data_IF_462763068289
#
_entry.id   IF_462763068289
#
_cell.length_a   1.000
_cell.length_b   1.000
_cell.length_c   1.000
_cell.angle_alpha   90.00
_cell.angle_beta   90.00
_cell.angle_gamma   90.00
#
_symmetry.space_group_name_H-M   'P 1'
#
loop_
_entity.id
_entity.type
_entity.pdbx_description
1 polymer ?
#
# COMPACT_ATOMS: atom_id res chain seq x y z
N UNK A 1 -14.05 -9.09 -6.55
CA UNK A 1 -12.67 -8.29 -6.34
C UNK A 1 -11.80 -9.76 -6.04
N UNK A 2 -11.11 -9.50 -7.08
CA UNK A 2 -9.79 -11.06 -6.85
C UNK A 2 -8.93 -10.33 -5.75
N UNK A 3 -7.86 -11.10 -5.72
CA UNK A 3 -6.39 -11.04 -4.83
C UNK A 3 -5.60 -9.89 -5.42
N UNK A 4 -5.24 -10.38 -6.62
CA UNK A 4 -4.11 -9.19 -7.48
C UNK A 4 -5.12 -7.86 -7.32
N UNK A 5 -6.47 -7.15 -7.34
CA UNK A 5 -7.47 -6.36 -7.66
C UNK A 5 -7.32 -6.08 -6.39
N UNK A 6 -7.35 -6.36 -4.80
CA UNK A 6 -7.29 -6.15 -3.91
C UNK A 6 -6.02 -5.55 -3.30
N UNK A 7 -5.07 -6.54 -3.91
CA UNK A 7 -3.33 -5.57 -3.82
C UNK A 7 -3.23 -3.95 -4.46
N UNK A 8 -3.54 -4.35 -5.93
CA UNK A 8 -3.41 -3.42 -6.71
C UNK A 8 -4.57 -1.86 -6.10
N UNK A 9 -5.34 -2.20 -5.54
CA UNK A 9 -6.19 -0.87 -4.96
C UNK A 9 -5.66 -0.47 -3.84
N UNK A 10 -5.11 -1.81 -3.04
CA UNK A 10 -4.56 -1.09 -1.80
C UNK A 10 -2.85 -0.75 -1.67
N UNK A 11 -2.36 -0.56 -3.15
CA UNK A 11 -0.83 -0.01 -2.84
C UNK A 11 -0.97 1.03 -2.82
N UNK A 12 -1.66 2.16 -3.80
CA UNK A 12 -1.61 3.61 -3.80
C UNK A 12 -1.38 3.97 -2.26
N UNK A 13 -2.90 3.55 -1.39
CA UNK A 13 -2.60 3.97 0.59
C UNK A 13 -1.13 3.55 0.87
N UNK A 14 -0.48 2.46 0.91
CA UNK A 14 0.59 1.84 1.26
C UNK A 14 1.25 2.69 1.22
N UNK A 15 1.55 3.53 -0.10
CA UNK A 15 2.73 3.88 -1.13
C UNK A 15 2.83 5.54 -0.13
N UNK A 16 1.64 5.96 -0.25
CA UNK A 16 1.03 7.03 0.42
C UNK A 16 2.21 7.25 1.75
N UNK A 17 1.51 5.52 2.90
CA UNK A 17 1.84 5.89 3.88
C UNK A 17 3.47 5.60 4.27
N UNK A 18 3.30 4.77 3.27
CA UNK A 18 5.33 4.64 3.59
C UNK A 18 5.93 6.06 3.41
N UNK A 19 5.53 6.68 2.06
CA UNK A 19 6.38 8.10 1.81
C UNK A 19 5.77 8.73 2.58
N UNK A 20 4.78 9.21 3.16
CA UNK A 20 4.56 10.40 4.26
C UNK A 20 5.33 9.82 5.70
N UNK A 21 5.69 8.41 6.32
CA UNK A 21 6.26 8.63 6.99
C UNK A 21 7.99 8.53 6.92
N UNK A 22 8.71 8.53 5.59
CA UNK A 22 9.89 8.50 4.90
C UNK A 22 10.02 10.01 5.18
N UNK A 23 9.29 10.97 4.97
CA UNK A 23 9.72 12.75 5.21
C UNK A 23 9.27 12.71 5.64
N UNK A 24 8.34 12.03 6.96
CA UNK A 24 8.91 12.36 8.16
C UNK A 24 9.98 12.11 9.25
N UNK A 25 10.64 11.27 8.43
CA UNK A 25 11.52 10.73 9.42
C UNK A 25 11.39 9.70 10.35
N UNK A 26 9.85 9.24 10.39
CA UNK A 26 9.31 8.26 11.02
C UNK A 26 9.70 6.95 10.66
N UNK A 27 10.84 6.29 11.20
CA UNK A 27 11.39 5.28 10.79
C UNK A 27 10.95 4.03 11.83
N UNK A 28 10.32 4.00 12.58
CA UNK A 28 9.36 2.99 13.34
C UNK A 28 7.99 2.74 12.34
N UNK A 29 7.61 3.64 11.50
CA UNK A 29 6.30 3.57 10.85
C UNK A 29 6.71 3.11 9.00
N UNK A 30 7.86 3.61 8.86
CA UNK A 30 8.39 3.18 7.59
C UNK A 30 8.95 1.92 7.86
N UNK A 31 9.67 1.28 8.84
CA UNK A 31 10.05 -0.36 9.08
C UNK A 31 8.30 -1.11 9.26
N UNK A 32 7.51 -0.71 9.47
CA UNK A 32 6.42 -1.24 9.98
C UNK A 32 5.40 -1.67 8.34
N UNK A 33 5.59 -0.53 7.94
CA UNK A 33 4.85 -0.37 6.70
C UNK A 33 5.63 -0.94 5.44
N UNK A 34 6.77 -0.44 5.15
CA UNK A 34 7.75 -1.54 4.57
C UNK A 34 7.39 -3.18 5.46
N UNK A 35 7.01 -3.85 6.16
CA UNK A 35 7.32 -5.27 6.27
C UNK A 35 5.79 -5.81 5.95
N UNK A 36 4.49 -4.99 5.99
CA UNK A 36 3.79 -5.25 5.23
C UNK A 36 3.59 -4.92 4.28
N UNK A 37 4.41 -3.79 3.51
CA UNK A 37 4.66 -4.24 1.70
C UNK A 37 4.81 -5.62 1.34
N UNK A 38 5.91 -5.71 2.04
CA UNK A 38 7.02 -6.93 1.46
C UNK A 38 5.86 -7.90 1.58
N UNK A 39 5.29 -8.65 2.49
CA UNK A 39 4.21 -9.54 3.04
C UNK A 39 3.42 -9.75 1.38
N UNK A 40 2.33 -8.64 1.91
CA UNK A 40 1.64 -8.63 0.93
C UNK A 40 2.00 -8.51 -0.90
N UNK A 41 3.25 -8.12 -1.09
CA UNK A 41 4.00 -8.42 -2.33
C UNK A 41 4.15 -9.37 -2.78
N UNK A 42 4.79 -10.09 -1.78
CA UNK A 42 5.26 -11.51 -1.93
C UNK A 42 3.80 -12.49 -2.15
N UNK A 43 2.46 -12.10 -1.64
CA UNK A 43 1.57 -13.02 -1.55
C UNK A 43 0.86 -13.03 -2.86
N UNK A 44 1.58 -11.97 -4.36
CA UNK A 44 0.77 -11.80 -5.36
C UNK A 44 2.12 -11.74 -5.83
N UNK A 45 2.73 -12.86 -5.61
CA UNK A 45 4.07 -12.94 -6.68
C UNK A 45 4.69 -11.77 -7.18
N UNK A 46 4.68 -10.66 -6.30
CA UNK A 46 4.94 -8.88 -6.37
C UNK A 46 6.71 -9.57 -6.30
N UNK A 47 7.83 -10.07 -6.65
CA UNK A 47 9.06 -10.48 -5.70
C UNK A 47 9.73 -9.52 -5.70
N UNK A 48 10.10 -8.51 -7.10
CA UNK A 48 11.01 -7.42 -7.25
C UNK A 48 10.27 -6.30 -5.79
N UNK A 49 9.42 -5.73 -5.93
CA UNK A 49 8.65 -5.03 -4.82
C UNK A 49 8.81 -5.90 -3.50
N UNK A 50 8.56 -6.81 -3.38
CA UNK A 50 8.82 -7.45 -1.53
C UNK A 50 10.47 -7.62 -1.67
N UNK A 51 11.71 -7.86 -2.17
CA UNK A 51 12.69 -7.58 -2.08
C UNK A 51 12.42 -6.35 -2.03
N UNK A 52 12.59 -5.33 -2.07
CA UNK A 52 12.88 -4.07 -2.07
C UNK A 52 12.27 -3.45 -1.04
N UNK A 53 10.83 -3.80 -0.67
CA UNK A 53 10.67 -3.37 0.83
C UNK A 53 11.21 -4.14 2.06
N UNK A 54 11.50 -5.58 1.67
CA UNK A 54 12.73 -6.35 3.20
C UNK A 54 13.99 -5.27 3.13
N UNK A 55 14.75 -4.64 2.13
CA UNK A 55 15.63 -3.81 2.20
C UNK A 55 15.71 -2.35 2.75
N UNK A 56 14.19 -1.78 2.62
CA UNK A 56 14.06 -0.51 3.56
C UNK A 56 13.74 -1.11 5.05
N UNK A 57 12.69 -2.16 4.68
CA UNK A 57 12.70 -2.42 6.51
C UNK A 57 13.85 -3.01 7.16
N UNK A 58 15.16 -3.78 6.69
CA UNK A 58 16.31 -4.01 7.52
C UNK A 58 16.97 -2.52 7.77
N UNK A 59 17.06 -1.78 6.33
CA UNK A 59 17.46 -0.24 6.70
C UNK A 59 17.18 0.46 7.93
N UNK A 60 15.30 0.63 7.78
CA UNK A 60 15.04 1.51 8.88
C UNK A 60 15.42 0.83 10.04
N UNK A 61 15.60 -0.78 10.41
CA UNK A 61 15.75 -1.02 11.68
C UNK A 61 17.36 -1.31 12.04
N UNK A 62 18.19 -1.01 11.17
CA UNK A 62 19.51 -0.48 11.84
C UNK A 62 19.32 0.88 11.87
N UNK A 63 19.19 2.17 11.26
CA UNK A 63 18.98 3.20 11.61
C UNK A 63 18.55 3.12 12.88
N UNK A 64 17.38 2.31 13.17
CA UNK A 64 16.92 2.64 14.89
C UNK A 64 17.45 2.07 15.98
N UNK A 65 18.56 1.14 15.34
CA UNK A 65 19.68 0.64 16.28
C UNK A 65 20.94 1.22 16.51
N UNK A 66 21.37 2.68 16.01
CA UNK A 66 22.31 2.76 15.86
C UNK A 66 22.90 2.66 14.89
N UNK A 67 22.85 1.92 13.63
CA UNK A 67 23.86 2.25 12.35
C UNK A 67 22.99 3.09 11.69
N UNK A 68 24.19 4.49 11.74
CA UNK A 68 23.94 5.52 11.41
C UNK A 68 23.85 5.66 9.72
N UNK A 69 24.66 4.59 8.98
CA UNK A 69 24.11 4.38 7.25
C UNK A 69 22.59 4.82 6.81
N UNK A 70 22.58 5.84 6.69
CA UNK A 70 21.73 6.71 5.84
C UNK A 70 21.21 6.94 4.17
N UNK A 71 22.88 6.23 3.39
CA UNK A 71 22.96 6.46 2.53
C UNK A 71 22.46 5.04 1.99
N UNK A 72 22.36 3.96 2.64
CA UNK A 72 22.05 2.59 2.17
C UNK A 72 20.08 2.66 2.55
N UNK A 73 19.84 3.71 3.55
CA UNK A 73 18.62 3.56 3.39
C UNK A 73 17.71 3.94 2.75
N UNK A 74 18.25 5.45 2.16
CA UNK A 74 17.85 6.24 1.34
C UNK A 74 18.17 5.74 -0.49
N UNK A 75 19.18 4.92 -0.73
CA UNK A 75 18.97 4.10 -2.03
C UNK A 75 18.34 3.12 -1.88
N UNK A 76 17.96 2.13 -0.70
CA UNK A 76 17.02 1.43 -0.47
C UNK A 76 15.73 1.78 -0.76
N UNK A 77 14.85 2.73 -0.15
CA UNK A 77 14.04 3.85 -0.44
C UNK A 77 13.70 3.93 -2.03
N UNK A 78 14.98 4.53 -2.67
CA UNK A 78 14.25 4.97 -3.78
C UNK A 78 14.41 3.47 -4.95
N UNK A 79 14.79 2.35 -4.29
CA UNK A 79 15.00 0.96 -5.55
C UNK A 79 13.54 0.73 -5.22
N UNK A 80 12.99 1.17 -3.70
CA UNK A 80 11.45 0.25 -3.48
C UNK A 80 10.54 1.06 -4.23
N UNK A 81 10.55 2.72 -4.14
CA UNK A 81 10.16 3.50 -5.57
C UNK A 81 10.26 3.46 -6.91
N UNK A 82 11.17 2.74 -7.26
CA UNK A 82 11.44 2.46 -8.71
C UNK A 82 10.54 1.04 -9.26
N UNK A 83 10.75 0.01 -8.39
CA UNK A 83 10.06 -1.09 -8.13
C UNK A 83 8.55 -0.99 -8.05
N UNK A 84 8.06 -0.38 -7.23
CA UNK A 84 6.56 0.34 -7.13
C UNK A 84 6.30 0.63 -8.78
N UNK A 85 6.68 1.93 -8.74
CA UNK A 85 6.72 2.27 -10.01
C UNK A 85 6.44 1.51 -11.72
N UNK A 86 7.51 0.54 -11.36
CA UNK A 86 7.18 -0.46 -12.68
C UNK A 86 6.38 -1.57 -12.95
N UNK A 87 5.42 -1.97 -11.25
CA UNK A 87 4.80 -2.82 -11.17
C UNK A 87 3.33 -2.39 -11.24
N UNK A 88 3.10 -1.12 -11.04
CA UNK A 88 1.74 -0.23 -11.07
C UNK A 88 1.82 -0.04 -12.75
N UNK A 89 2.84 -0.13 -12.99
CA UNK A 89 2.81 0.35 -14.80
C UNK A 89 2.47 -0.58 -15.53
N UNK A 90 2.97 -2.33 -14.90
CA UNK A 90 2.86 -3.42 -15.73
C UNK A 90 1.16 -3.74 -15.38
N UNK A 91 0.83 -3.62 -13.95
CA UNK A 91 -0.52 -3.73 -13.56
C UNK A 91 -1.34 -3.41 -14.57
N UNK A 92 -1.20 -2.12 -14.29
CA UNK A 92 -2.13 -1.41 -15.88
C UNK A 92 -2.14 -1.26 -16.83
N UNK A 93 -1.45 -1.80 -17.57
CA UNK A 93 -1.18 -2.40 -18.94
C UNK A 93 -1.50 -4.04 -18.86
N UNK A 94 -1.23 -4.93 -18.21
CA UNK A 94 -2.15 -6.25 -18.61
C UNK A 94 -3.28 -6.51 -17.50
N UNK A 95 -3.67 -6.09 -17.01
CA UNK A 95 -4.92 -6.10 -16.63
C UNK A 95 -5.93 -4.94 -16.27
N UNK A 96 -7.30 -5.27 -16.57
CA UNK A 96 -8.28 -4.40 -16.09
C UNK A 96 -8.99 -4.76 -14.81
N UNK A 97 -8.86 -4.27 -13.64
CA UNK A 97 -9.30 -4.30 -12.78
C UNK A 97 -10.69 -3.09 -12.88
N UNK A 98 -11.37 -4.12 -12.30
CA UNK A 98 -13.61 -3.64 -12.14
C UNK A 98 -12.68 -2.23 -11.49
N UNK A 99 -13.54 -0.86 -12.45
CA UNK A 99 -13.57 -0.15 -11.59
C UNK A 99 -14.73 0.18 -10.63
N UNK A 100 -14.50 0.63 -9.16
CA UNK A 100 -15.43 0.51 -8.22
C UNK A 100 -16.76 1.39 -8.62
N UNK A 101 -17.88 0.72 -8.87
CA UNK A 101 -19.08 1.74 -9.22
C UNK A 101 -18.97 3.16 -8.56
N UNK A 102 -19.33 3.80 -9.17
CA UNK A 102 -19.61 5.17 -8.49
C UNK A 102 -20.37 5.21 -7.48
N UNK A 103 -20.13 5.95 -6.38
CA UNK A 103 -20.73 5.48 -4.89
C UNK A 103 -22.01 5.93 -4.98
N UNK A 104 -22.82 5.20 -5.20
CA UNK A 104 -24.67 5.27 -5.51
C UNK A 104 -25.09 6.63 -4.93
N UNK A 105 -25.11 7.47 -5.17
CA UNK A 105 -26.07 8.69 -4.21
C UNK A 105 -27.44 8.34 -4.31
N UNK A 106 -27.39 7.77 -2.69
CA UNK A 106 -29.06 7.31 -2.29
C UNK A 106 -29.41 8.66 -2.30
N UNK A 107 -30.29 8.47 -3.12
CA UNK A 107 -30.99 9.90 -3.08
C UNK A 107 -31.89 9.81 -1.95
N UNK A 108 -31.39 10.99 -1.04
CA UNK A 108 -32.52 10.94 0.43
C UNK A 108 -33.93 11.24 0.17
N UNK A 109 -34.82 10.52 -0.28
CA UNK A 109 -36.18 10.50 -0.51
C UNK A 109 -36.97 10.59 1.16
N UNK A 110 -36.63 11.67 1.70
CA UNK A 110 -37.25 12.40 2.68
C UNK A 110 -38.45 11.18 3.42
N UNK A 111 -38.48 10.39 4.26
CA UNK A 111 -39.53 10.50 5.28
C UNK A 111 -40.66 9.69 4.80
N UNK A 112 -41.45 8.61 4.80
CA UNK A 112 -42.84 8.77 5.61
C UNK A 112 -42.29 7.11 6.94
N UNK A 113 -42.59 7.47 7.69
CA UNK A 113 -42.76 6.41 8.79
C UNK A 113 -44.39 5.92 9.04
N UNK A 114 -44.06 4.79 8.42
CA UNK A 114 -44.79 3.16 8.65
C UNK A 114 -44.87 2.50 9.82
N UNK A 115 -45.52 1.71 10.17
CA UNK A 115 -45.75 1.27 11.52
C UNK A 115 -44.99 -0.40 11.36
N UNK A 116 -44.28 -0.81 12.06
CA UNK A 116 -43.46 -1.71 12.10
C UNK A 116 -44.48 -2.82 12.72
N UNK A 117 -45.10 -3.59 11.55
CA UNK A 117 -45.65 -5.36 11.98
C UNK A 117 -44.60 -6.29 12.22
N UNK A 118 -44.43 -6.81 13.65
CA UNK A 118 -43.89 -8.19 13.56
C UNK A 118 -44.71 -9.29 13.41
N UNK A 119 -44.36 -10.09 13.03
CA UNK A 119 -44.69 -11.71 12.57
C UNK A 119 -42.97 -12.14 12.44
#
# INVERSE_FOLDING_TARGET
MNLLEKYYVGLDGAIMKLTEAHHKKDLQTVRREAHSLKGSSAYVAAMRVSKAAFRVQVAAEQLLGDLHDTSIYEASFQLLGNELRALKGYLRRNFHFARPPPPRTYSDTSKTSGPCLVM
#
